data_IF_264022764396
#
_entry.id   IF_264022764396
#
_cell.length_a   1.000
_cell.length_b   1.000
_cell.length_c   1.000
_cell.angle_alpha   90.00
_cell.angle_beta   90.00
_cell.angle_gamma   90.00
#
_symmetry.space_group_name_H-M   'P 1'
#
loop_
_entity.id
_entity.type
_entity.pdbx_description
1 polymer ?
#
# COMPACT_ATOMS: atom_id res chain seq x y z
N UNK A 1 -42.66 5.10 5.00
CA UNK A 1 -42.18 4.13 5.34
C UNK A 1 -40.69 4.27 5.18
N UNK A 2 -40.48 4.96 6.11
CA UNK A 2 -38.68 4.66 6.42
C UNK A 2 -38.07 3.25 6.04
N UNK A 3 -37.30 2.59 5.56
CA UNK A 3 -36.72 1.67 6.07
C UNK A 3 -35.42 1.89 6.76
N UNK A 4 -35.52 1.88 8.13
CA UNK A 4 -34.98 1.87 8.91
C UNK A 4 -33.59 1.04 9.07
N UNK A 5 -32.77 0.75 8.24
CA UNK A 5 -31.41 -0.16 7.67
C UNK A 5 -31.33 -0.79 9.09
N UNK A 6 -31.73 -1.60 9.01
CA UNK A 6 -31.51 -2.59 10.42
C UNK A 6 -29.87 -3.33 10.51
N UNK A 7 -28.78 -2.07 10.35
CA UNK A 7 -27.83 -1.98 10.47
C UNK A 7 -26.83 -2.68 11.57
N UNK A 8 -26.78 -3.56 11.96
CA UNK A 8 -26.47 -3.57 13.37
C UNK A 8 -25.17 -3.52 13.90
N UNK A 9 -24.57 -3.04 15.10
CA UNK A 9 -23.24 -2.03 15.22
C UNK A 9 -21.92 -2.63 14.47
N UNK A 10 -20.84 -1.89 13.94
CA UNK A 10 -20.23 -2.26 13.28
C UNK A 10 -19.00 -2.89 14.30
N UNK A 11 -18.20 -3.75 14.11
CA UNK A 11 -17.01 -4.47 15.06
C UNK A 11 -16.29 -3.33 14.92
N UNK A 12 -15.51 -3.72 16.24
CA UNK A 12 -14.29 -2.28 16.61
C UNK A 12 -13.23 -2.77 15.65
N UNK A 13 -12.77 -3.82 15.45
CA UNK A 13 -12.35 -4.10 14.19
C UNK A 13 -12.52 -3.60 13.05
N UNK A 14 -13.39 -3.60 12.41
CA UNK A 14 -14.28 -2.82 11.01
C UNK A 14 -14.03 -0.87 11.61
N UNK A 15 -14.68 -0.48 12.90
CA UNK A 15 -13.85 0.78 12.76
C UNK A 15 -12.56 1.12 13.00
N UNK A 16 -11.47 0.03 13.64
CA UNK A 16 -9.95 0.06 13.12
C UNK A 16 -9.57 0.22 12.23
N UNK A 17 -10.23 -0.30 11.22
CA UNK A 17 -9.62 -0.57 10.08
C UNK A 17 -9.76 0.28 9.17
N UNK A 18 -11.29 1.31 9.57
CA UNK A 18 -11.71 2.34 8.45
C UNK A 18 -10.89 3.43 8.97
N UNK A 19 -10.47 3.43 10.34
CA UNK A 19 -9.58 4.77 11.07
C UNK A 19 -8.46 4.90 10.03
N UNK A 20 -7.61 3.58 9.86
CA UNK A 20 -6.44 3.17 9.65
C UNK A 20 -6.32 4.13 8.43
N UNK A 21 -6.89 3.26 7.57
CA UNK A 21 -7.08 2.60 6.03
C UNK A 21 -8.30 4.24 5.63
N UNK A 22 -8.92 4.35 5.86
CA UNK A 22 -10.10 5.78 5.89
C UNK A 22 -11.20 5.10 4.93
N UNK A 23 -11.17 3.72 5.15
CA UNK A 23 -12.41 3.21 4.81
C UNK A 23 -13.49 3.21 5.53
N UNK A 24 -15.14 3.87 4.72
CA UNK A 24 -16.18 4.09 5.85
C UNK A 24 -17.28 3.04 5.77
N UNK A 25 -17.19 1.85 4.92
CA UNK A 25 -17.92 0.93 5.01
C UNK A 25 -17.91 -0.68 5.15
N UNK A 26 -19.04 -0.86 6.03
CA UNK A 26 -19.50 -2.88 6.72
C UNK A 26 -19.05 -3.66 5.48
N UNK A 27 -19.05 -3.40 4.68
CA UNK A 27 -18.61 -4.48 3.23
C UNK A 27 -17.09 -4.77 3.69
N UNK A 28 -16.27 -4.20 4.49
CA UNK A 28 -15.24 -4.89 4.81
C UNK A 28 -15.06 -5.91 5.77
N UNK A 29 -15.69 -6.21 6.20
CA UNK A 29 -16.18 -7.23 7.41
C UNK A 29 -15.29 -8.88 7.38
N UNK A 30 -16.49 -9.16 5.85
CA UNK A 30 -16.33 -10.15 5.62
C UNK A 30 -14.93 -10.29 4.95
N UNK A 31 -14.03 -9.35 4.52
CA UNK A 31 -13.14 -9.54 3.62
C UNK A 31 -11.71 -9.31 4.81
N UNK A 32 -12.05 -8.76 5.70
CA UNK A 32 -10.82 -8.54 6.20
C UNK A 32 -10.64 -9.60 7.41
N UNK A 33 -11.97 -10.44 7.72
CA UNK A 33 -11.77 -11.72 8.21
C UNK A 33 -11.15 -12.72 7.20
N UNK A 34 -10.30 -12.33 6.28
CA UNK A 34 -9.25 -13.11 5.77
C UNK A 34 -8.14 -12.98 5.87
N UNK A 35 -7.62 -11.74 6.33
CA UNK A 35 -6.36 -11.02 6.77
C UNK A 35 -6.06 -12.03 8.03
N UNK A 36 -4.60 -12.14 7.83
CA UNK A 36 -4.04 -12.54 8.85
C UNK A 36 -3.38 -11.06 10.08
N UNK A 37 -3.77 -11.17 11.04
CA UNK A 37 -3.14 -9.85 12.24
C UNK A 37 -1.96 -9.08 12.00
N UNK A 38 -1.52 -10.48 11.55
CA UNK A 38 0.34 -9.82 11.23
C UNK A 38 0.37 -9.19 10.00
N UNK A 39 -0.34 -9.49 8.89
CA UNK A 39 -0.83 -8.63 6.91
C UNK A 39 -1.32 -7.48 8.02
N UNK A 40 -1.96 -7.03 8.80
CA UNK A 40 -3.18 -6.10 9.03
C UNK A 40 -1.84 -5.09 10.08
N UNK A 41 -1.40 -5.44 10.94
CA UNK A 41 -0.18 -4.49 11.29
C UNK A 41 0.87 -3.76 10.33
N UNK A 42 1.01 -4.54 9.66
CA UNK A 42 1.58 -4.42 8.84
C UNK A 42 1.81 -3.18 8.03
N UNK A 43 0.35 -3.69 7.31
CA UNK A 43 -0.25 -2.26 6.28
C UNK A 43 -1.01 -1.47 7.00
N UNK A 44 -0.96 -1.23 8.68
CA UNK A 44 -1.24 -0.14 9.11
C UNK A 44 0.03 0.82 9.26
N UNK A 45 1.12 -0.35 9.80
CA UNK A 45 2.66 0.72 10.06
C UNK A 45 2.97 1.49 8.76
N UNK A 46 2.99 0.62 7.18
CA UNK A 46 3.42 1.44 6.36
C UNK A 46 2.47 2.73 5.96
N UNK A 47 1.13 2.21 6.06
CA UNK A 47 -0.06 3.60 6.12
C UNK A 47 0.82 4.95 7.09
N UNK A 48 0.71 4.56 8.59
CA UNK A 48 1.50 5.59 9.48
C UNK A 48 2.38 6.15 9.36
N UNK A 49 3.46 5.67 8.20
CA UNK A 49 4.84 6.15 8.27
C UNK A 49 4.89 6.75 7.01
N UNK A 50 3.92 6.82 5.70
CA UNK A 50 3.65 7.26 4.89
C UNK A 50 5.28 7.09 3.83
N UNK A 51 6.11 6.10 3.91
CA UNK A 51 7.24 6.10 3.81
C UNK A 51 7.73 4.67 3.34
N UNK A 52 8.67 4.71 1.92
CA UNK A 52 9.12 3.28 1.67
C UNK A 52 10.33 2.92 2.70
N UNK A 53 10.13 1.71 3.04
CA UNK A 53 11.16 0.94 3.58
C UNK A 53 11.89 0.35 2.94
N UNK A 54 13.05 0.59 2.50
CA UNK A 54 14.23 0.77 1.05
C UNK A 54 14.91 -0.70 1.56
N UNK A 55 15.56 -0.61 2.41
CA UNK A 55 16.09 -1.63 3.41
C UNK A 55 16.26 -2.78 3.92
N UNK A 56 16.18 -3.80 4.19
CA UNK A 56 16.46 -5.01 4.56
C UNK A 56 16.61 -4.80 6.45
N UNK A 57 17.20 -3.75 6.34
CA UNK A 57 17.74 -3.73 7.51
C UNK A 57 16.90 -2.59 8.94
N UNK A 58 15.68 -2.09 7.91
CA UNK A 58 14.55 -1.30 8.39
C UNK A 58 13.51 -2.23 9.07
N UNK A 59 13.24 -1.92 10.41
CA UNK A 59 12.18 -2.61 11.34
C UNK A 59 10.81 -1.38 11.08
N UNK A 60 10.00 -2.16 11.00
CA UNK A 60 8.54 -1.39 10.36
C UNK A 60 7.86 -0.61 11.68
N UNK A 61 8.56 -1.23 13.00
CA UNK A 61 7.92 -1.06 14.30
C UNK A 61 8.78 0.24 14.75
N UNK A 62 9.86 0.46 14.23
CA UNK A 62 11.07 1.37 14.83
C UNK A 62 10.26 3.23 14.31
N UNK A 63 10.42 3.91 15.84
CA UNK A 63 9.91 5.01 15.56
C UNK A 63 10.48 6.54 14.75
N UNK A 64 10.14 6.72 13.63
CA UNK A 64 10.91 8.05 12.80
C UNK A 64 10.93 9.12 13.69
N UNK A 65 12.70 9.02 12.55
CA UNK A 65 12.88 10.56 12.58
C UNK A 65 13.05 11.44 11.37
N UNK A 66 12.26 12.53 11.80
CA UNK A 66 11.52 13.30 10.64
C UNK A 66 12.61 13.61 8.89
N UNK A 67 13.43 13.65 9.40
CA UNK A 67 14.77 14.46 8.15
C UNK A 67 14.71 13.57 7.15
N UNK A 68 14.42 12.45 7.21
CA UNK A 68 15.24 11.18 5.64
C UNK A 68 13.92 11.39 4.38
N UNK A 69 14.22 12.55 3.66
CA UNK A 69 13.38 12.75 2.81
C UNK A 69 14.44 12.49 1.91
N UNK A 70 14.68 11.70 0.90
CA UNK A 70 15.52 11.28 -0.02
C UNK A 70 14.84 11.47 -1.13
N UNK A 71 15.14 12.35 -2.39
CA UNK A 71 14.08 12.38 -3.46
C UNK A 71 14.20 11.28 -4.69
N UNK A 72 13.81 10.21 -4.83
CA UNK A 72 13.67 9.09 -5.43
C UNK A 72 12.59 9.46 -6.87
N UNK A 73 12.52 10.20 -7.22
CA UNK A 73 11.48 10.29 -8.17
C UNK A 73 12.06 10.22 -9.49
N UNK A 74 13.42 9.83 -10.04
CA UNK A 74 14.22 9.37 -11.04
C UNK A 74 13.97 7.98 -11.46
N UNK A 75 14.18 7.59 -9.79
CA UNK A 75 14.10 5.86 -9.89
C UNK A 75 12.98 5.08 -10.14
N UNK A 76 11.79 6.01 -9.26
CA UNK A 76 10.56 5.51 -9.20
C UNK A 76 10.16 5.53 -11.04
N UNK A 77 10.19 6.24 -12.01
CA UNK A 77 9.70 6.02 -13.33
C UNK A 77 10.50 5.00 -13.94
N UNK A 78 11.90 4.54 -13.84
CA UNK A 78 12.30 3.53 -14.73
C UNK A 78 12.52 2.11 -14.05
N UNK A 79 12.41 2.60 -12.90
CA UNK A 79 12.50 1.09 -12.36
C UNK A 79 11.60 0.03 -12.54
N UNK A 80 10.15 0.07 -12.44
CA UNK A 80 9.28 -0.97 -13.18
C UNK A 80 9.74 -1.56 -14.04
N UNK A 81 9.79 -0.92 -15.40
CA UNK A 81 10.40 -0.92 -16.61
C UNK A 81 11.38 -2.20 -16.60
N UNK A 82 12.37 -1.94 -16.18
CA UNK A 82 13.81 -2.32 -15.55
C UNK A 82 13.13 -3.73 -14.85
N UNK A 83 12.85 -3.54 -13.47
CA UNK A 83 12.50 -4.88 -12.50
C UNK A 83 11.35 -5.75 -13.60
N UNK A 84 11.05 -5.43 -14.51
CA UNK A 84 9.50 -6.59 -15.26
C UNK A 84 10.66 -7.20 -16.39
N UNK A 85 11.60 -6.45 -16.67
CA UNK A 85 12.56 -6.96 -17.59
C UNK A 85 13.40 -8.40 -17.09
N UNK A 86 13.59 -8.36 -15.69
CA UNK A 86 14.83 -8.81 -14.95
C UNK A 86 14.27 -9.33 -14.01
N UNK A 87 13.07 -9.53 -14.08
CA UNK A 87 12.27 -10.58 -13.26
C UNK A 87 12.74 -11.62 -12.82
N UNK A 88 13.16 -12.35 -13.85
CA UNK A 88 14.04 -13.86 -13.77
C UNK A 88 15.00 -13.88 -12.51
N UNK A 89 15.84 -12.45 -12.53
CA UNK A 89 16.79 -12.50 -11.86
C UNK A 89 16.66 -12.49 -9.84
N UNK A 90 15.34 -12.66 -9.96
CA UNK A 90 14.16 -12.27 -8.24
C UNK A 90 14.70 -13.63 -7.84
N UNK A 91 14.59 -13.76 -6.61
CA UNK A 91 14.79 -15.07 -6.14
C UNK A 91 13.27 -15.81 -5.64
N UNK A 92 12.50 -14.97 -5.70
CA UNK A 92 10.97 -15.27 -6.26
C UNK A 92 10.35 -14.47 -7.24
N UNK A 93 10.43 -14.45 -8.74
CA UNK A 93 10.57 -14.35 -10.26
C UNK A 93 8.32 -13.98 -9.70
N UNK A 94 7.64 -15.34 -9.67
CA UNK A 94 6.26 -15.23 -9.58
C UNK A 94 6.22 -14.20 -8.64
N UNK A 95 5.96 -14.00 -7.06
CA UNK A 95 5.80 -12.45 -6.16
C UNK A 95 6.04 -11.30 -7.20
N UNK A 96 7.12 -11.03 -7.46
CA UNK A 96 7.82 -9.99 -8.34
C UNK A 96 7.12 -9.42 -9.19
N UNK A 97 6.83 -10.49 -10.31
CA UNK A 97 5.65 -10.12 -11.59
C UNK A 97 4.35 -9.72 -10.57
N UNK A 98 3.79 -10.79 -9.77
CA UNK A 98 2.32 -10.26 -9.71
C UNK A 98 2.51 -8.87 -8.70
N UNK A 99 3.42 -8.44 -7.95
CA UNK A 99 3.66 -6.88 -7.29
C UNK A 99 3.97 -5.91 -8.29
N UNK A 100 4.74 -6.10 -9.22
CA UNK A 100 4.45 -4.88 -10.77
C UNK A 100 3.69 -4.85 -11.35
N UNK A 101 2.89 -6.11 -12.00
CA UNK A 101 1.67 -6.21 -12.47
C UNK A 101 0.71 -5.48 -11.56
N UNK A 102 0.64 -5.30 -10.49
CA UNK A 102 -0.39 -4.93 -9.59
C UNK A 102 0.07 -3.19 -9.51
N UNK A 103 1.20 -2.52 -9.70
CA UNK A 103 1.46 -1.69 -9.38
C UNK A 103 1.66 -0.60 -10.83
N UNK A 104 1.54 -1.50 -11.83
CA UNK A 104 1.21 -0.87 -13.42
C UNK A 104 -0.76 -0.88 -13.18
N UNK A 105 -0.97 -1.50 -12.81
CA UNK A 105 -2.59 -1.87 -12.81
C UNK A 105 -2.96 -0.49 -12.32
N UNK A 106 -2.50 -0.06 -10.48
CA UNK A 106 -3.16 1.17 -9.77
C UNK A 106 -2.46 2.27 -10.64
N UNK A 107 -1.33 2.49 -10.82
CA UNK A 107 -0.89 3.52 -11.87
C UNK A 107 -1.54 3.84 -12.90
N UNK A 108 -2.61 2.64 -13.76
CA UNK A 108 -3.40 3.15 -14.88
C UNK A 108 -4.82 3.18 -14.34
N UNK A 109 -5.22 3.21 -13.30
CA UNK A 109 -6.08 3.46 -12.10
C UNK A 109 -5.98 5.14 -12.25
N UNK A 110 -4.79 5.39 -11.43
CA UNK A 110 -4.91 6.44 -10.77
C UNK A 110 -4.58 7.64 -12.31
N UNK A 111 -3.97 6.96 -13.41
CA UNK A 111 -4.44 7.52 -15.01
C UNK A 111 -5.81 8.25 -15.06
N UNK A 112 -6.40 7.11 -15.52
CA UNK A 112 -7.71 7.02 -15.71
C UNK A 112 -8.81 8.24 -14.75
N UNK A 113 -8.48 7.87 -13.01
CA UNK A 113 -9.03 8.26 -12.31
C UNK A 113 -8.34 9.79 -12.88
N UNK A 114 -7.58 10.47 -13.18
CA UNK A 114 -7.16 11.73 -13.47
C UNK A 114 -7.83 12.43 -14.47
N UNK A 115 -7.60 11.72 -15.46
CA UNK A 115 -8.43 12.23 -16.59
C UNK A 115 -10.08 12.57 -16.66
N UNK A 116 -10.90 11.67 -15.57
CA UNK A 116 -12.05 11.55 -14.88
C UNK A 116 -12.19 12.54 -14.42
N UNK A 117 -11.52 12.65 -13.35
CA UNK A 117 -12.13 14.26 -12.48
C UNK A 117 -11.67 15.45 -13.13
N UNK A 118 -10.73 15.55 -14.31
CA UNK A 118 -10.58 16.48 -15.04
C UNK A 118 -11.75 16.79 -16.29
N UNK A 119 -12.51 15.78 -15.97
CA UNK A 119 -13.70 15.63 -17.34
C UNK A 119 -15.07 15.68 -16.24
N UNK A 120 -15.07 15.24 -15.07
CA UNK A 120 -16.22 15.71 -14.05
C UNK A 120 -17.07 17.16 -14.50
N UNK A 121 -16.84 18.23 -14.88
CA UNK A 121 -17.44 19.35 -15.17
C UNK A 121 -18.06 19.35 -16.45
N UNK A 122 -17.94 18.27 -17.30
CA UNK A 122 -18.38 18.41 -18.36
C UNK A 122 -19.28 17.14 -18.56
N UNK A 123 -19.12 16.07 -17.08
CA UNK A 123 -20.02 14.80 -17.00
C UNK A 123 -21.59 16.16 -16.44
N UNK A 124 -20.95 16.50 -15.86
CA UNK A 124 -22.38 17.56 -15.41
C UNK A 124 -22.87 18.38 -16.25
N UNK A 125 -22.23 18.68 -16.98
CA UNK A 125 -23.25 19.59 -18.75
C UNK A 125 -23.70 18.66 -19.21
N UNK A 126 -23.50 17.67 -19.52
CA UNK A 126 -23.39 16.31 -20.35
C UNK A 126 -24.96 16.24 -19.87
N UNK A 127 -25.02 15.80 -18.77
CA UNK A 127 -26.04 14.70 -17.69
C UNK A 127 -27.36 15.35 -18.21
N UNK A 128 -27.84 17.42 -18.07
CA UNK A 128 -29.20 17.33 -18.68
C UNK A 128 -28.96 17.31 -19.96
N UNK A 129 -28.53 16.83 -21.07
CA UNK A 129 -28.77 16.42 -22.06
C UNK A 129 -28.62 15.32 -22.47
N UNK A 130 -29.55 14.59 -23.21
CA UNK A 130 -29.38 12.46 -23.62
C UNK A 130 -28.53 12.37 -24.26
N UNK A 131 -27.77 12.43 -23.93
CA UNK A 131 -26.18 11.82 -24.48
C UNK A 131 -25.50 10.64 -23.60
N UNK A 132 -24.80 10.02 -24.60
CA UNK A 132 -23.73 8.28 -24.40
C UNK A 132 -23.00 8.55 -22.78
N UNK A 133 -22.94 7.31 -22.23
CA UNK A 133 -22.15 7.95 -20.47
C UNK A 133 -20.63 8.53 -21.15
N UNK A 134 -19.85 8.89 -20.36
CA UNK A 134 -18.68 9.70 -20.56
C UNK A 134 -17.36 8.49 -20.74
N UNK A 135 -16.74 8.19 -22.08
CA UNK A 135 -15.86 7.48 -22.76
C UNK A 135 -14.85 7.08 -21.09
N UNK A 136 -14.67 8.40 -20.41
CA UNK A 136 -13.23 8.31 -19.48
C UNK A 136 -13.84 7.74 -18.15
N UNK A 137 -15.57 7.96 -17.79
CA UNK A 137 -16.04 6.64 -16.92
C UNK A 137 -16.00 5.43 -17.06
N UNK A 138 -16.34 4.89 -18.28
CA UNK A 138 -16.26 3.48 -18.40
C UNK A 138 -14.59 2.90 -18.71
N UNK A 139 -13.63 3.69 -19.31
CA UNK A 139 -12.39 3.42 -18.89
C UNK A 139 -12.13 2.90 -17.80
N UNK A 140 -12.23 4.10 -17.01
CA UNK A 140 -12.04 3.79 -15.56
C UNK A 140 -13.06 2.49 -14.66
N UNK A 141 -14.45 2.41 -15.01
CA UNK A 141 -14.25 1.44 -14.78
C UNK A 141 -14.06 -0.30 -15.05
N UNK A 142 -14.28 -0.25 -16.58
CA UNK A 142 -13.01 -1.29 -16.82
C UNK A 142 -11.77 -1.29 -16.28
N UNK A 143 -10.66 -0.44 -15.87
CA UNK A 143 -9.44 -0.84 -15.24
C UNK A 143 -9.78 -0.95 -14.01
N UNK A 144 -10.54 -0.25 -13.47
CA UNK A 144 -10.85 -1.00 -11.76
C UNK A 144 -11.28 -2.40 -11.54
N UNK A 145 -12.30 -3.00 -12.79
CA UNK A 145 -12.38 -4.12 -13.25
C UNK A 145 -11.35 -5.13 -13.59
N UNK A 146 -10.43 -4.45 -14.17
CA UNK A 146 -9.35 -5.30 -14.73
C UNK A 146 -8.18 -5.28 -13.46
N UNK A 147 -8.40 -4.50 -12.64
CA UNK A 147 -7.79 -4.48 -11.34
C UNK A 147 -7.99 -5.30 -10.38
N UNK A 148 -9.29 -5.66 -10.39
CA UNK A 148 -10.03 -6.05 -9.23
C UNK A 148 -10.09 -7.81 -9.45
N UNK A 149 -9.87 -8.20 -10.87
CA UNK A 149 -9.86 -9.67 -11.38
C UNK A 149 -8.52 -9.63 -11.52
N UNK A 150 -7.58 -8.96 -11.60
CA UNK A 150 -6.02 -9.55 -11.23
C UNK A 150 -5.71 -9.56 -9.75
N UNK A 151 -6.19 -8.88 -9.00
CA UNK A 151 -6.12 -8.90 -7.66
C UNK A 151 -6.47 -9.59 -6.83
N UNK A 152 -8.02 -9.97 -7.40
CA UNK A 152 -7.85 -11.77 -7.20
C UNK A 152 -7.17 -12.68 -7.73
N UNK A 153 -6.59 -12.44 -8.63
CA UNK A 153 -6.13 -14.15 -9.89
C UNK A 153 -4.37 -13.98 -8.56
N UNK A 154 -3.97 -12.60 -8.55
CA UNK A 154 -2.81 -12.61 -7.71
C UNK A 154 -2.33 -12.88 -6.20
N UNK A 155 -3.53 -12.73 -5.39
CA UNK A 155 -3.82 -12.89 -4.14
C UNK A 155 -2.67 -13.94 -3.21
N UNK A 156 -2.73 -14.85 -4.10
CA UNK A 156 -1.82 -15.85 -3.55
C UNK A 156 -0.38 -15.96 -3.88
N UNK A 157 0.36 -14.98 -4.62
CA UNK A 157 1.29 -14.97 -4.62
C UNK A 157 2.11 -13.46 -4.14
N UNK A 158 1.26 -12.67 -3.91
CA UNK A 158 1.56 -11.44 -3.43
C UNK A 158 2.35 -11.59 -1.47
N UNK A 159 3.03 -10.92 -1.15
CA UNK A 159 3.48 -10.54 0.27
C UNK A 159 2.38 -9.87 0.90
N UNK A 160 1.86 -10.07 2.51
CA UNK A 160 0.97 -9.75 2.65
C UNK A 160 0.75 -8.52 3.19
N UNK A 161 1.87 -7.51 3.25
CA UNK A 161 1.33 -6.22 3.35
C UNK A 161 1.09 -5.55 2.51
N UNK A 162 1.68 -6.00 0.99
CA UNK A 162 0.43 -5.96 -0.25
C UNK A 162 -0.70 -6.92 -0.46
N UNK A 163 -0.56 -7.61 -0.23
CA UNK A 163 -1.78 -7.97 0.41
C UNK A 163 -3.07 -7.74 1.13
N UNK A 164 -2.92 -7.39 2.43
CA UNK A 164 -3.58 -5.97 2.75
C UNK A 164 -4.08 -4.87 2.13
N UNK A 165 -3.05 -4.37 1.49
CA UNK A 165 -3.30 -3.11 1.03
C UNK A 165 -3.94 -2.98 -0.32
N UNK A 166 -3.48 -4.26 -1.49
CA UNK A 166 -4.65 -4.98 -2.30
C UNK A 166 -6.21 -5.19 -2.11
N UNK A 167 -6.18 -5.82 -1.06
CA UNK A 167 -7.76 -5.98 -0.40
C UNK A 167 -8.41 -4.72 0.07
N UNK A 168 -7.55 -3.76 0.76
CA UNK A 168 -8.10 -2.60 0.74
C UNK A 168 -8.59 -1.90 0.05
N UNK A 169 -7.62 -1.97 -1.13
CA UNK A 169 -8.50 -1.18 -2.86
C UNK A 169 -9.18 -1.94 -3.22
N UNK A 170 -9.08 -3.14 -3.70
CA UNK A 170 -10.36 -3.88 -3.80
C UNK A 170 -11.29 -3.85 -3.46
N UNK A 171 -11.80 -3.70 -2.24
CA UNK A 171 -13.23 -2.92 -0.98
C UNK A 171 -13.47 -1.97 -1.44
N UNK A 172 -12.55 -0.77 -1.98
CA UNK A 172 -12.41 0.46 -2.14
C UNK A 172 -13.36 0.69 -3.71
N UNK A 173 -12.81 -0.37 -4.47
CA UNK A 173 -12.85 -0.38 -6.04
C UNK A 173 -14.18 -0.81 -6.12
N UNK A 174 -14.48 -2.20 -5.45
CA UNK A 174 -15.85 -2.83 -5.64
C UNK A 174 -16.87 -1.96 -5.35
N UNK A 175 -16.59 -0.87 -4.31
CA UNK A 175 -17.51 -0.21 -3.47
C UNK A 175 -17.82 0.81 -4.96
N UNK A 176 -16.70 1.56 -5.18
CA UNK A 176 -16.62 2.60 -6.45
C UNK A 176 -17.88 2.06 -7.64
N UNK A 177 -17.35 0.77 -7.84
CA UNK A 177 -18.02 0.28 -9.10
C UNK A 177 -19.11 -0.02 -8.94
N UNK A 178 -19.74 -0.79 -7.91
CA UNK A 178 -21.32 -1.03 -7.55
C UNK A 178 -21.76 0.50 -7.79
N UNK A 179 -21.37 1.46 -6.90
CA UNK A 179 -22.13 2.51 -6.82
C UNK A 179 -22.65 2.99 -8.11
N UNK A 180 -21.22 3.41 -9.09
CA UNK A 180 -21.85 3.79 -10.54
C UNK A 180 -22.00 3.21 -11.22
N UNK A 181 -22.02 1.74 -11.23
CA UNK A 181 -22.92 0.81 -11.67
C UNK A 181 -24.62 1.14 -11.30
N UNK A 182 -25.03 1.44 -10.26
CA UNK A 182 -26.38 2.02 -9.73
C UNK A 182 -26.94 2.84 -10.44
N UNK A 183 -26.23 3.54 -11.01
CA UNK A 183 -26.40 4.90 -11.61
C UNK A 183 -26.78 5.02 -13.29
N UNK A 184 -25.77 4.26 -13.58
CA UNK A 184 -26.27 3.82 -15.08
C UNK A 184 -27.04 2.77 -15.55
N UNK A 185 -28.12 2.42 -14.57
CA UNK A 185 -29.36 1.49 -14.81
C UNK A 185 -29.04 0.15 -15.93
N UNK A 186 -27.97 -0.06 -16.32
CA UNK A 186 -28.02 -1.41 -16.94
C UNK A 186 -26.50 -1.83 -16.94
N UNK A 187 -27.16 -3.12 -16.14
CA UNK A 187 -25.80 -4.06 -15.71
C UNK A 187 -26.01 -5.00 -16.22
N UNK A 188 -24.67 -5.33 -17.36
CA UNK A 188 -24.68 -6.84 -18.19
C UNK A 188 -25.09 -7.81 -16.81
N UNK A 189 -26.08 -9.00 -16.99
CA UNK A 189 -26.17 -9.98 -16.49
C UNK A 189 -25.52 -10.94 -15.28
N UNK A 190 -23.83 -10.83 -16.02
CA UNK A 190 -23.13 -11.93 -15.67
C UNK A 190 -22.55 -11.19 -13.87
N UNK A 191 -22.92 -10.55 -12.98
CA UNK A 191 -22.93 -9.97 -11.92
C UNK A 191 -23.98 -10.86 -10.96
N UNK A 192 -24.12 -12.56 -10.87
CA UNK A 192 -24.73 -13.05 -10.77
C UNK A 192 -24.97 -13.12 -9.31
N UNK A 193 -24.12 -12.39 -8.63
CA UNK A 193 -23.98 -12.25 -7.09
C UNK A 193 -24.37 -11.09 -6.15
N UNK A 194 -24.74 -9.56 -6.96
CA UNK A 194 -24.91 -8.22 -6.95
C UNK A 194 -26.55 -8.17 -7.03
N UNK A 195 -27.30 -9.05 -7.96
CA UNK A 195 -28.55 -8.56 -8.51
C UNK A 195 -29.54 -8.28 -7.48
N UNK A 196 -29.49 -9.26 -6.46
CA UNK A 196 -30.76 -9.21 -5.23
C UNK A 196 -30.43 -7.98 -4.11
N UNK A 197 -29.43 -6.84 -4.38
CA UNK A 197 -29.43 -5.54 -3.71
C UNK A 197 -30.43 -4.75 -4.86
N UNK A 198 -30.30 -5.06 -6.54
CA UNK A 198 -30.41 -4.09 -7.29
C UNK A 198 -32.13 -3.89 -7.30
N UNK A 199 -32.79 -5.23 -6.96
CA UNK A 199 -34.34 -4.95 -7.36
C UNK A 199 -34.98 -4.14 -6.49
N UNK A 200 -34.18 -3.63 -5.07
CA UNK A 200 -34.87 -2.61 -4.04
C UNK A 200 -34.45 -1.21 -4.44
N UNK A 201 -33.75 -0.62 -5.25
CA UNK A 201 -33.31 0.68 -5.53
C UNK A 201 -34.10 1.09 -6.99
N UNK A 202 -34.26 0.45 -7.72
CA UNK A 202 -35.12 0.80 -8.95
C UNK A 202 -35.83 1.99 -9.53
N UNK A 203 -36.95 2.46 -7.90
CA UNK A 203 -37.72 3.56 -8.41
C UNK A 203 -37.53 4.89 -7.78
N UNK A 204 -36.40 5.47 -8.52
CA UNK A 204 -36.08 6.83 -8.00
C UNK A 204 -35.50 7.89 -8.89
N UNK A 205 -35.47 7.58 -10.39
CA UNK A 205 -35.37 8.49 -11.20
C UNK A 205 -36.20 9.11 -12.05
N UNK A 206 -36.30 10.28 -11.72
CA UNK A 206 -37.10 11.50 -12.50
C UNK A 206 -37.29 12.79 -11.94
N UNK A 207 -36.42 13.14 -10.74
CA UNK A 207 -36.51 14.70 -10.77
C UNK A 207 -35.03 14.83 -9.95
N UNK A 208 -34.89 13.85 -9.30
CA UNK A 208 -33.70 13.75 -7.83
C UNK A 208 -32.65 13.14 -8.43
N UNK A 209 -32.13 12.33 -9.78
CA UNK A 209 -31.55 12.10 -10.07
C UNK A 209 -30.23 12.72 -10.52
N UNK A 210 -29.93 13.74 -10.63
CA UNK A 210 -28.87 14.63 -10.49
C UNK A 210 -28.15 14.83 -9.62
N UNK A 211 -29.04 15.35 -8.66
CA UNK A 211 -28.26 15.52 -6.88
C UNK A 211 -27.90 14.63 -6.62
N UNK A 212 -28.63 13.10 -6.75
CA UNK A 212 -28.16 11.26 -6.13
C UNK A 212 -26.74 11.67 -6.91
N UNK A 213 -26.32 11.87 -8.63
CA UNK A 213 -24.97 11.44 -9.26
C UNK A 213 -24.46 12.31 -8.87
N UNK A 214 -24.54 13.58 -8.69
CA UNK A 214 -23.94 14.28 -8.43
C UNK A 214 -22.82 14.05 -6.74
N UNK A 215 -23.57 13.90 -6.12
CA UNK A 215 -23.37 13.30 -4.39
C UNK A 215 -22.48 11.97 -5.00
N UNK A 216 -22.60 11.18 -5.58
CA UNK A 216 -22.10 9.90 -5.80
C UNK A 216 -20.70 10.16 -6.80
N UNK A 217 -20.49 11.11 -7.06
CA UNK A 217 -19.15 11.37 -8.47
C UNK A 217 -18.36 12.12 -7.66
N UNK A 218 -19.20 12.78 -6.48
CA UNK A 218 -18.18 13.75 -5.15
C UNK A 218 -17.95 12.77 -4.21
N UNK A 219 -18.69 11.65 -3.82
CA UNK A 219 -17.94 10.74 -2.88
C UNK A 219 -17.27 9.87 -3.87
N UNK A 220 -16.90 9.57 -4.90
CA UNK A 220 -16.02 8.86 -5.27
C UNK A 220 -15.01 9.31 -5.58
N UNK A 221 -14.76 10.93 -6.12
CA UNK A 221 -13.60 12.12 -5.89
C UNK A 221 -13.11 11.48 -5.07
N UNK A 222 -13.88 11.55 -3.48
CA UNK A 222 -13.19 11.73 -2.22
C UNK A 222 -12.54 10.18 -2.42
N UNK A 223 -12.83 9.27 -2.19
CA UNK A 223 -12.34 7.64 -2.46
C UNK A 223 -11.15 7.70 -3.12
N UNK A 224 -11.31 8.11 -4.38
CA UNK A 224 -10.09 8.71 -5.30
C UNK A 224 -8.62 9.08 -4.99
N UNK A 225 -9.25 10.09 -4.01
CA UNK A 225 -8.28 11.17 -3.56
C UNK A 225 -7.60 10.81 -2.14
N UNK A 226 -8.49 9.98 -1.65
CA UNK A 226 -8.09 9.10 -0.15
C UNK A 226 -6.97 8.11 -0.79
N UNK A 227 -7.16 7.46 -1.71
CA UNK A 227 -6.31 6.34 -2.32
C UNK A 227 -5.14 6.65 -2.52
N UNK A 228 -5.13 7.43 -3.82
CA UNK A 228 -4.09 8.89 -4.52
C UNK A 228 -3.20 9.07 -3.07
N UNK A 229 -3.96 9.89 -1.82
CA UNK A 229 -2.76 10.82 -1.28
C UNK A 229 -2.43 9.68 0.13
N UNK A 230 -3.02 7.92 0.43
CA UNK A 230 -2.73 7.78 1.41
C UNK A 230 -1.97 6.31 1.18
N UNK A 231 -2.09 5.66 -0.50
CA UNK A 231 -2.14 4.55 -0.48
C UNK A 231 -0.88 4.43 -1.58
N UNK A 232 -1.12 5.46 -2.11
CA UNK A 232 0.13 5.24 -3.73
C UNK A 232 1.22 5.61 -3.22
N UNK A 233 1.66 6.48 -1.96
CA UNK A 233 2.90 6.51 -1.42
C UNK A 233 4.00 5.47 -0.80
N UNK A 234 2.49 4.37 -0.69
CA UNK A 234 3.18 3.25 0.18
C UNK A 234 3.64 2.13 -0.86
N UNK A 235 2.80 2.36 -1.80
CA UNK A 235 3.03 1.28 -3.17
C UNK A 235 4.35 1.80 -4.05
N UNK A 236 4.89 2.74 -3.43
CA UNK A 236 6.60 2.40 -4.02
C UNK A 236 6.91 1.00 -4.40
N UNK A 237 7.38 1.00 -5.79
CA UNK A 237 8.39 0.06 -6.25
C UNK A 237 9.74 -0.84 -5.11
N UNK A 238 10.09 0.53 -4.00
CA UNK A 238 10.69 0.22 -3.26
C UNK A 238 10.54 -0.69 -1.79
N UNK A 239 9.37 -0.50 -1.68
CA UNK A 239 8.24 -1.18 -0.30
C UNK A 239 8.14 -2.85 -1.27
N UNK A 240 8.52 -3.31 -2.05
CA UNK A 240 8.15 -4.26 -2.84
C UNK A 240 9.78 -5.11 -2.97
N UNK A 241 10.56 -4.64 -3.40
CA UNK A 241 12.04 -5.27 -3.33
C UNK A 241 12.86 -3.89 -2.80
N UNK A 242 14.07 -4.57 -1.47
CA UNK A 242 14.81 -4.36 -1.17
C UNK A 242 15.75 -3.27 -1.64
N UNK A 243 16.35 -2.59 -1.72
CA UNK A 243 17.48 -1.68 -2.32
C UNK A 243 18.74 -2.64 -2.51
N UNK A 244 18.91 -3.47 -1.55
CA UNK A 244 19.97 -4.74 -1.40
C UNK A 244 19.31 -5.83 -2.80
N UNK A 245 18.52 -6.55 -2.65
CA UNK A 245 17.74 -7.33 -3.31
C UNK A 245 18.15 -6.76 -4.61
N UNK A 246 17.55 -5.45 -4.98
CA UNK A 246 17.87 -4.80 -6.33
C UNK A 246 19.25 -4.64 -6.82
N UNK A 247 20.06 -4.53 -5.81
CA UNK A 247 21.94 -4.87 -6.28
C UNK A 247 21.99 -6.09 -6.50
N UNK A 248 21.64 -7.18 -6.38
CA UNK A 248 21.90 -8.40 -6.33
C UNK A 248 21.25 -8.87 -7.85
N UNK A 249 20.10 -7.74 -8.05
CA UNK A 249 19.42 -8.54 -9.51
C UNK A 249 20.41 -7.91 -10.36
N UNK A 250 20.83 -6.55 -10.20
CA UNK A 250 22.11 -5.97 -10.76
C UNK A 250 23.43 -6.25 -11.11
N UNK A 251 24.11 -6.62 -9.96
CA UNK A 251 25.02 -7.63 -10.06
C UNK A 251 24.91 -9.20 -10.47
N UNK A 252 24.11 -9.72 -10.43
CA UNK A 252 23.86 -11.00 -11.39
C UNK A 252 23.65 -10.63 -12.93
N UNK A 253 22.98 -9.79 -13.40
CA UNK A 253 23.00 -9.20 -14.80
C UNK A 253 24.54 -8.42 -15.33
N UNK A 254 25.36 -8.27 -14.72
CA UNK A 254 26.96 -7.72 -14.68
C UNK A 254 26.90 -6.00 -14.91
N UNK A 255 27.51 -6.14 -13.76
CA UNK A 255 27.59 -4.42 -13.94
C UNK A 255 27.71 -3.34 -15.06
N UNK A 256 28.47 -3.28 -15.80
CA UNK A 256 28.66 -2.67 -17.02
C UNK A 256 27.53 -2.29 -17.34
N UNK A 257 26.07 -3.21 -17.66
CA UNK A 257 25.05 -2.80 -18.33
C UNK A 257 24.18 -1.93 -17.60
N UNK A 258 24.60 -2.07 -16.45
CA UNK A 258 23.67 -1.73 -14.92
C UNK A 258 24.21 -0.35 -13.94
N UNK A 259 25.01 0.03 -14.50
CA UNK A 259 26.43 1.01 -13.83
C UNK A 259 25.48 2.35 -13.25
N UNK A 260 24.21 3.10 -14.06
CA UNK A 260 24.20 3.63 -14.04
C UNK A 260 22.96 3.52 -12.29
N UNK A 261 21.95 2.17 -12.70
CA UNK A 261 21.16 2.23 -11.60
C UNK A 261 22.12 1.65 -10.79
N UNK A 262 22.88 1.08 -10.42
CA UNK A 262 24.07 0.41 -9.36
C UNK A 262 24.27 1.59 -9.07
N UNK A 263 24.70 2.90 -9.39
CA UNK A 263 25.42 3.42 -8.77
C UNK A 263 24.05 4.83 -8.08
N UNK A 264 23.00 4.89 -8.67
CA UNK A 264 22.29 5.71 -7.70
C UNK A 264 21.20 4.68 -6.41
N UNK A 265 20.87 3.12 -6.56
CA UNK A 265 20.93 2.30 -5.81
C UNK A 265 22.35 1.91 -4.63
N UNK A 266 23.25 2.04 -4.70
CA UNK A 266 24.31 2.07 -4.02
C UNK A 266 24.33 3.40 -3.22
N UNK A 267 24.10 4.54 -3.89
CA UNK A 267 24.25 6.14 -3.48
C UNK A 267 22.63 6.11 -2.27
N UNK A 268 21.61 5.61 -3.06
CA UNK A 268 20.43 5.62 -2.00
C UNK A 268 20.60 4.45 -0.69
N UNK A 269 21.39 3.72 -1.12
CA UNK A 269 21.46 2.18 0.59
C UNK A 269 22.56 3.51 1.19
N UNK A 270 24.01 4.15 0.74
CA UNK A 270 24.67 4.63 1.17
C UNK A 270 24.38 5.87 2.49
N UNK A 271 23.21 6.77 1.75
CA UNK A 271 22.71 7.56 2.87
C UNK A 271 21.95 6.56 3.64
N UNK A 272 21.25 5.79 3.19
CA UNK A 272 20.10 5.03 4.37
C UNK A 272 21.13 4.19 5.52
N UNK A 273 21.76 3.49 5.31
CA UNK A 273 22.73 3.43 6.14
C UNK A 273 23.63 3.45 7.03
N UNK A 274 24.06 4.93 6.70
CA UNK A 274 24.38 5.80 7.85
C UNK A 274 23.43 6.05 9.20
N UNK A 275 21.97 6.80 8.65
CA UNK A 275 21.16 7.11 9.54
C UNK A 275 20.61 5.37 10.59
N UNK A 276 20.61 4.41 9.55
CA UNK A 276 20.31 3.33 9.84
C UNK A 276 21.27 2.83 11.24
N UNK A 277 22.81 3.09 10.64
CA UNK A 277 24.21 2.89 11.73
C UNK A 277 23.41 3.39 12.77
N UNK A 278 23.81 5.05 12.56
CA UNK A 278 23.67 5.43 13.91
C UNK A 278 22.76 5.41 14.57
N UNK A 279 21.57 5.02 14.61
CA UNK A 279 20.05 4.61 15.60
C UNK A 279 20.41 3.42 15.99
N UNK A 280 21.01 2.32 15.27
CA UNK A 280 21.30 0.88 15.72
C UNK A 280 22.05 0.92 16.74
N UNK A 281 23.09 1.72 16.52
CA UNK A 281 24.23 2.26 17.76
C UNK A 281 23.37 2.36 18.99
N UNK A 282 22.57 3.92 18.68
CA UNK A 282 21.91 4.05 19.84
C UNK A 282 21.24 3.42 20.55
N UNK A 283 20.11 2.04 19.67
CA UNK A 283 19.33 1.29 20.31
C UNK A 283 20.39 0.51 21.01
N UNK A 284 21.56 -0.23 20.32
CA UNK A 284 22.52 -0.66 21.01
C UNK A 284 22.92 -0.56 22.71
N UNK A 285 23.20 0.97 22.53
CA UNK A 285 22.82 1.38 23.55
C UNK A 285 22.58 1.44 24.87
N UNK A 286 21.30 1.83 24.43
CA UNK A 286 19.95 1.89 25.20
C UNK A 286 19.52 0.40 26.01
N UNK A 287 20.04 -1.05 25.60
CA UNK A 287 19.50 -1.91 25.55
C UNK A 287 20.92 -2.01 26.20
N UNK A 288 22.05 -2.39 26.53
CA UNK A 288 23.09 -2.49 26.85
C UNK A 288 22.63 -1.98 28.55
N UNK A 289 22.57 -0.37 28.84
CA UNK A 289 22.02 -0.06 30.21
C UNK A 289 20.69 -0.75 30.86
N UNK A 290 19.68 -1.09 29.98
CA UNK A 290 18.77 -1.48 30.51
C UNK A 290 18.75 -3.07 31.27
N UNK A 291 19.83 -3.76 30.50
CA UNK A 291 20.46 -5.10 30.72
C UNK A 291 21.52 -4.89 32.14
N UNK A 292 22.11 -4.01 32.05
CA UNK A 292 22.57 -3.54 33.13
C UNK A 292 21.78 -3.28 34.33
N UNK A 293 20.66 -2.35 34.62
CA UNK A 293 19.47 -2.26 35.79
C UNK A 293 18.99 -3.63 36.00
N UNK A 294 18.34 -4.33 34.71
CA UNK A 294 17.97 -5.73 35.28
C UNK A 294 18.94 -6.08 36.24
N UNK A 295 20.02 -5.93 36.21
CA UNK A 295 21.64 -7.39 36.49
C UNK A 295 21.44 -6.15 38.24
N UNK A 296 21.34 -5.39 37.99
CA UNK A 296 21.48 -4.55 39.42
C UNK A 296 20.38 -4.51 40.13
N UNK A 297 19.31 -5.23 40.04
CA UNK A 297 17.76 -5.72 40.67
C UNK A 297 17.60 -4.34 40.86
N UNK A 298 17.70 -2.79 40.82
CA UNK A 298 17.02 -1.77 40.63
C UNK A 298 16.29 -1.40 39.87
N UNK A 299 15.22 -2.53 39.48
CA UNK A 299 13.77 -2.11 38.50
C UNK A 299 13.19 -1.30 39.61
N UNK A 300 12.80 -0.32 39.79
CA UNK A 300 11.52 -0.16 40.39
C UNK A 300 10.25 -0.96 39.60
N UNK A 301 9.51 -0.70 40.42
CA UNK A 301 7.94 -1.39 39.99
C UNK A 301 7.71 -0.93 38.98
N UNK A 302 7.59 -0.47 38.18
CA UNK A 302 7.01 0.13 37.04
C UNK A 302 7.17 -0.80 35.78
N UNK A 303 5.60 -1.08 35.99
CA UNK A 303 5.21 -2.14 34.98
C UNK A 303 5.26 -1.79 33.37
N UNK A 304 6.53 -1.87 32.57
CA UNK A 304 6.68 -2.42 31.16
C UNK A 304 6.77 -3.68 31.21
N UNK A 305 6.11 -4.41 30.08
CA UNK A 305 6.53 -6.01 29.77
C UNK A 305 7.51 -6.17 29.90
N UNK A 306 8.61 -6.24 31.04
CA UNK A 306 10.05 -6.76 30.31
C UNK A 306 10.49 -8.00 29.56
N UNK A 307 11.13 -7.78 28.39
CA UNK A 307 11.37 -8.93 27.61
C UNK A 307 12.13 -9.94 28.74
N UNK A 308 12.67 -11.11 28.77
CA UNK A 308 12.99 -12.21 29.24
C UNK A 308 14.73 -11.84 29.11
N UNK A 309 15.47 -11.77 29.63
CA UNK A 309 16.99 -11.59 29.41
C UNK A 309 17.64 -12.11 28.57
N UNK A 310 17.33 -13.22 28.44
CA UNK A 310 17.66 -13.96 27.18
C UNK A 310 17.45 -13.52 25.62
N UNK A 311 16.40 -12.79 25.51
CA UNK A 311 15.75 -12.01 24.16
C UNK A 311 16.76 -10.68 23.81
N UNK A 312 17.24 -10.11 25.10
CA UNK A 312 17.87 -8.87 24.58
C UNK A 312 19.29 -9.09 24.32
N UNK A 313 20.26 -10.46 25.21
CA UNK A 313 21.24 -10.34 24.15
C UNK A 313 21.10 -11.08 22.91
N UNK A 314 20.13 -12.08 22.43
CA UNK A 314 19.65 -12.20 20.75
C UNK A 314 19.38 -10.80 20.10
N UNK A 315 19.13 -9.88 20.82
CA UNK A 315 18.77 -8.87 19.91
C UNK A 315 19.42 -7.53 19.57
N UNK A 316 20.62 -7.85 20.78
CA UNK A 316 22.05 -6.96 20.71
C UNK A 316 23.17 -7.56 19.68
N UNK A 317 22.84 -8.90 19.54
CA UNK A 317 23.76 -9.56 18.55
C UNK A 317 23.66 -9.40 17.44
N UNK A 318 21.96 -9.56 17.42
CA UNK A 318 21.45 -9.27 15.75
C UNK A 318 21.82 -7.77 15.47
N UNK A 319 21.74 -6.80 16.05
CA UNK A 319 21.70 -5.67 16.03
C UNK A 319 23.27 -4.92 15.50
N UNK A 320 23.87 -5.69 16.24
CA UNK A 320 25.47 -5.71 15.93
C UNK A 320 26.17 -6.41 14.54
N UNK A 321 25.27 -7.46 14.14
CA UNK A 321 25.34 -7.82 12.93
C UNK A 321 25.29 -7.40 11.90
N UNK A 322 23.97 -6.41 12.12
CA UNK A 322 23.27 -5.79 11.15
C UNK A 322 24.26 -4.79 10.89
N UNK A 323 24.39 -3.47 12.11
CA UNK A 323 25.62 -2.74 11.78
C UNK A 323 26.96 -3.15 11.02
N UNK A 324 27.96 -4.39 11.35
CA UNK A 324 28.38 -4.52 10.50
C UNK A 324 28.61 -5.18 9.54
N UNK A 325 27.27 -5.33 8.96
CA UNK A 325 27.05 -5.78 7.73
C UNK A 325 27.00 -4.65 6.58
N UNK A 326 26.33 -3.28 7.26
CA UNK A 326 25.66 -1.97 7.02
C UNK A 326 27.40 -1.19 6.86
N UNK A 327 28.12 -1.18 7.71
CA UNK A 327 29.48 -0.70 7.68
C UNK A 327 30.63 -1.39 6.89
N UNK A 328 30.34 -2.59 6.24
CA UNK A 328 31.27 -3.35 5.45
C UNK A 328 31.08 -3.02 4.40
N UNK A 329 29.28 -2.46 3.97
CA UNK A 329 28.84 -1.78 2.70
C UNK A 329 29.53 -0.76 2.55
N UNK A 330 29.41 -0.22 3.04
CA UNK A 330 29.89 1.41 2.95
C UNK A 330 31.26 1.29 2.86
N UNK A 331 32.22 0.65 3.24
CA UNK A 331 33.61 0.60 2.92
C UNK A 331 33.76 0.05 1.74
N UNK A 332 32.76 -0.72 1.16
CA UNK A 332 32.82 -1.65 -0.31
C UNK A 332 32.62 -0.43 -1.66
N UNK A 333 31.76 0.42 -1.36
CA UNK A 333 31.21 1.14 -2.35
C UNK A 333 31.18 2.82 -2.03
N UNK A 334 32.60 2.89 -2.00
CA UNK A 334 32.89 4.08 -1.30
C UNK A 334 32.34 5.79 -2.93
N UNK A 335 31.88 6.20 -2.24
CA UNK A 335 31.76 7.79 -2.86
C UNK A 335 32.74 8.31 -4.21
N UNK A 336 32.54 8.43 -5.17
CA UNK A 336 33.51 8.33 -6.40
C UNK A 336 33.38 9.80 -6.46
#
# INVERSE_FOLDING_TARGET
MACVNSSGPCSLQALSFGHIFGITRRVSEGVLSHLRPADIIYGALLIKHRRSCFSIYELIDEPILVDDVVDSSSLRNSLPAFLQRNVSLSRNPGELRAQLDFLCKVEEIFCYSSHFLKDIPRIYGNVSGNRSSPEPLNLMLIACRSLIDSLINSRVNMGGALRCLSMVLLMQFEYLVSGALSMVGSLPSYWGRASDLYSRLVPFVESSGFYVARKYLEDLRRDIDIIVRRILPIMDVFNLVSLEDMMKIFESKGYDSCKSEVSVVSSLLRAKYHVLIERKKLMVAHYIEVIKLIKEGTSSESSGTLLPLGSYSNLLKRLNCEIAEMEKFLVEFPEK
#
